data_IF_822062145535
#
_entry.id   IF_822062145535
#
_cell.length_a   1.000
_cell.length_b   1.000
_cell.length_c   1.000
_cell.angle_alpha   90.00
_cell.angle_beta   90.00
_cell.angle_gamma   90.00
#
_symmetry.space_group_name_H-M   'P 1'
#
loop_
_entity.id
_entity.type
_entity.pdbx_description
1 polymer ?
#
# COMPACT_ATOMS: atom_id res chain seq x y z
N UNK A 1 -4.85 23.68 18.61
CA UNK A 1 -4.87 24.22 17.41
C UNK A 1 -4.71 22.78 16.25
N UNK A 2 -5.98 22.47 15.97
CA UNK A 2 -5.94 21.20 15.09
C UNK A 2 -7.06 21.63 14.55
N UNK A 3 -6.83 22.44 13.27
CA UNK A 3 -8.06 22.87 12.13
C UNK A 3 -8.13 21.98 11.16
N UNK A 4 -9.04 21.21 11.15
CA UNK A 4 -8.98 20.24 9.78
C UNK A 4 -10.13 21.19 8.93
N UNK A 5 -10.05 21.52 8.14
CA UNK A 5 -10.82 21.45 6.61
C UNK A 5 -11.47 20.44 6.20
N UNK A 6 -12.39 20.53 6.03
CA UNK A 6 -13.25 19.02 5.18
C UNK A 6 -12.66 19.49 3.72
N UNK A 7 -11.38 18.65 3.41
CA UNK A 7 -10.92 18.22 2.15
C UNK A 7 -9.06 18.24 2.30
N UNK A 8 -8.91 17.95 2.95
CA UNK A 8 -7.02 17.39 2.60
C UNK A 8 -7.45 16.08 4.06
N UNK A 9 -6.44 15.04 2.74
CA UNK A 9 -6.66 13.59 3.98
C UNK A 9 -5.14 13.58 4.52
N UNK A 10 -5.39 13.07 5.53
CA UNK A 10 -4.06 13.50 6.24
C UNK A 10 -2.90 12.17 6.17
N UNK A 11 -1.44 12.69 6.33
CA UNK A 11 -0.80 11.97 5.57
C UNK A 11 -0.28 10.74 6.38
N UNK A 12 -0.41 9.29 5.59
CA UNK A 12 -0.84 8.16 6.10
C UNK A 12 0.33 7.38 7.00
N UNK A 13 1.77 8.04 6.98
CA UNK A 13 3.11 7.90 7.77
C UNK A 13 2.38 8.66 8.86
N UNK A 14 1.42 9.73 9.05
CA UNK A 14 1.19 10.26 10.61
C UNK A 14 0.12 9.44 11.19
N UNK A 15 -1.14 8.61 10.25
CA UNK A 15 -2.43 8.06 10.85
C UNK A 15 -1.57 6.29 11.43
N UNK A 16 -0.65 5.87 10.48
CA UNK A 16 0.38 5.02 10.89
C UNK A 16 1.14 5.01 12.05
N UNK A 17 1.62 6.22 13.00
CA UNK A 17 1.99 6.19 14.03
C UNK A 17 1.21 6.31 14.89
N UNK A 18 -0.07 7.25 14.71
CA UNK A 18 -1.26 7.47 15.97
C UNK A 18 -1.75 6.45 15.94
N UNK A 19 -2.03 5.40 15.04
CA UNK A 19 -2.77 4.53 15.13
C UNK A 19 -2.46 3.05 15.38
N UNK A 20 -1.65 2.73 14.51
CA UNK A 20 -0.73 1.40 14.27
C UNK A 20 0.03 1.14 15.00
N UNK A 21 0.92 2.18 15.91
CA UNK A 21 1.80 1.64 16.81
C UNK A 21 2.05 1.32 17.73
N UNK A 22 1.97 0.05 17.81
CA UNK A 22 1.63 -0.57 19.49
C UNK A 22 3.60 -1.21 19.20
N UNK A 23 3.79 -1.51 20.27
CA UNK A 23 4.84 -2.18 20.91
C UNK A 23 3.99 -3.38 21.70
N UNK A 24 2.84 -4.39 21.49
CA UNK A 24 2.75 -5.35 22.19
C UNK A 24 1.78 -6.53 20.95
N UNK A 25 2.60 -7.39 21.38
CA UNK A 25 2.00 -8.48 20.09
C UNK A 25 0.74 -9.17 21.20
N UNK A 26 -0.03 -9.43 19.77
CA UNK A 26 -1.59 -9.88 20.73
C UNK A 26 -1.31 -11.84 20.89
N UNK A 27 -1.57 -12.28 21.71
CA UNK A 27 -1.80 -13.92 21.82
C UNK A 27 -2.55 -14.27 20.88
N UNK A 28 -2.47 -15.30 20.25
CA UNK A 28 -2.98 -16.17 19.52
C UNK A 28 -3.32 -17.37 19.43
N UNK A 29 -4.38 -17.94 19.37
CA UNK A 29 -4.14 -19.47 19.11
C UNK A 29 -3.62 -20.31 17.55
N UNK A 30 -3.72 -19.20 17.00
CA UNK A 30 -3.19 -19.18 15.30
C UNK A 30 -1.88 -19.74 15.30
N UNK A 31 -1.08 -20.90 14.56
CA UNK A 31 0.07 -20.46 14.04
C UNK A 31 0.44 -19.62 13.20
N UNK A 32 1.67 -19.85 12.75
CA UNK A 32 2.13 -18.63 12.00
C UNK A 32 1.76 -19.12 10.23
N UNK A 33 1.72 -20.28 9.82
CA UNK A 33 0.91 -21.23 9.09
C UNK A 33 -0.40 -19.94 8.25
N UNK A 34 -1.27 -19.57 9.46
CA UNK A 34 -2.46 -19.27 8.86
C UNK A 34 -1.98 -17.90 8.25
N UNK A 35 -0.86 -17.06 8.25
CA UNK A 35 -0.50 -15.87 7.98
C UNK A 35 0.02 -16.02 6.49
N UNK A 36 0.59 -16.61 6.44
CA UNK A 36 1.84 -17.56 5.34
C UNK A 36 0.39 -18.05 4.47
N UNK A 37 -0.53 -18.68 4.60
CA UNK A 37 -1.58 -19.54 3.88
C UNK A 37 -2.69 -17.96 3.24
N UNK A 38 -2.80 -17.10 4.48
CA UNK A 38 -3.43 -15.91 3.96
C UNK A 38 -3.06 -15.09 2.97
N UNK A 39 -1.86 -14.98 2.90
CA UNK A 39 -0.89 -14.35 1.62
C UNK A 39 -0.72 -15.33 0.57
N UNK A 40 -0.36 -16.41 0.56
CA UNK A 40 -0.33 -17.33 -0.77
C UNK A 40 -2.17 -17.67 -1.50
N UNK A 41 -2.97 -17.59 -0.37
CA UNK A 41 -4.05 -17.20 -1.19
C UNK A 41 -4.60 -15.69 -1.73
N UNK A 42 -4.10 -14.56 -0.89
CA UNK A 42 -4.16 -12.97 -1.47
C UNK A 42 -3.30 -12.91 -3.02
N UNK A 43 -2.04 -14.04 -2.93
CA UNK A 43 -0.78 -13.87 -4.37
C UNK A 43 -2.20 -14.90 -5.43
N UNK A 44 -2.77 -15.59 -5.23
CA UNK A 44 -3.63 -16.40 -6.31
C UNK A 44 -4.68 -15.53 -6.64
N UNK A 45 -5.15 -14.78 -6.14
CA UNK A 45 -6.81 -13.99 -6.60
C UNK A 45 -6.29 -12.46 -7.56
N UNK A 46 -5.09 -11.80 -6.14
CA UNK A 46 -5.03 -10.40 -6.73
C UNK A 46 -3.59 -9.96 -7.21
N UNK A 47 -2.87 -9.42 -8.24
CA UNK A 47 -1.88 -9.02 -8.33
C UNK A 47 -2.09 -7.50 -8.98
N UNK A 48 -1.78 -6.41 -8.79
CA UNK A 48 -1.46 -4.95 -8.85
C UNK A 48 -0.41 -4.74 -9.73
N UNK A 49 -0.18 -4.52 -11.29
CA UNK A 49 0.70 -4.50 -11.30
C UNK A 49 1.74 -2.90 -11.11
N UNK A 50 2.83 -3.02 -11.48
CA UNK A 50 3.50 -1.82 -10.92
C UNK A 50 4.22 -1.35 -12.20
N UNK A 51 4.18 -0.03 -12.90
CA UNK A 51 4.73 0.36 -14.09
C UNK A 51 6.11 1.13 -13.85
N UNK A 52 6.68 1.61 -12.98
CA UNK A 52 7.76 2.02 -12.74
C UNK A 52 8.03 1.96 -11.49
N UNK A 53 9.63 1.98 -11.29
CA UNK A 53 10.48 2.10 -9.83
C UNK A 53 10.49 3.70 -9.24
N UNK A 54 9.58 4.07 -8.96
CA UNK A 54 9.95 5.16 -8.13
C UNK A 54 10.85 5.15 -6.88
N UNK A 55 12.22 5.86 -7.44
CA UNK A 55 13.52 5.57 -6.22
C UNK A 55 13.35 7.57 -5.47
N UNK A 56 12.69 8.11 -6.15
CA UNK A 56 13.23 9.53 -5.21
C UNK A 56 11.56 10.18 -4.93
N UNK A 57 11.85 11.31 -4.26
CA UNK A 57 11.05 11.88 -3.43
C UNK A 57 9.93 12.80 -4.38
N UNK A 58 9.92 12.49 -5.51
CA UNK A 58 8.97 13.59 -6.57
C UNK A 58 7.70 12.98 -6.66
N UNK A 59 6.70 13.83 -6.52
CA UNK A 59 5.65 13.40 -6.98
C UNK A 59 5.15 13.05 -8.47
N UNK A 60 4.79 12.26 -9.33
CA UNK A 60 4.73 12.27 -10.20
C UNK A 60 3.55 11.60 -10.84
N UNK A 61 2.95 11.03 -12.01
CA UNK A 61 1.66 10.60 -12.31
C UNK A 61 1.70 9.47 -12.03
N UNK A 62 3.14 8.91 -11.87
CA UNK A 62 3.21 7.47 -11.49
C UNK A 62 3.88 7.23 -10.02
N UNK A 63 4.55 8.28 -9.27
CA UNK A 63 5.08 8.14 -8.23
C UNK A 63 4.27 9.12 -7.56
N UNK A 64 3.98 8.62 -5.80
CA UNK A 64 3.02 9.43 -5.18
C UNK A 64 3.73 9.18 -3.58
N UNK A 65 4.73 9.58 -3.33
CA UNK A 65 5.61 9.12 -2.35
C UNK A 65 5.14 10.00 -0.76
N UNK A 66 5.39 9.04 0.04
CA UNK A 66 4.68 9.26 1.36
C UNK A 66 5.59 10.37 2.55
N UNK A 67 5.62 11.23 2.43
CA UNK A 67 6.52 12.18 3.20
C UNK A 67 6.58 11.85 4.98
N UNK A 68 8.12 11.88 5.25
CA UNK A 68 7.87 11.11 6.55
C UNK A 68 8.02 12.75 7.37
N UNK A 69 6.90 13.33 8.30
CA UNK A 69 6.84 14.06 9.74
C UNK A 69 8.20 14.38 10.05
N UNK A 70 8.96 15.52 10.21
CA UNK A 70 10.11 16.25 10.97
C UNK A 70 10.29 15.17 12.18
N UNK A 71 9.56 15.31 12.86
CA UNK A 71 9.58 14.34 14.19
C UNK A 71 9.25 12.93 14.20
N UNK A 72 9.25 12.34 13.25
CA UNK A 72 8.96 10.77 13.08
C UNK A 72 10.43 10.30 13.59
N UNK A 73 10.52 9.47 14.54
CA UNK A 73 11.70 9.11 14.97
C UNK A 73 11.90 7.78 14.31
N UNK A 74 11.25 7.24 13.38
CA UNK A 74 11.70 6.29 12.33
C UNK A 74 12.16 6.99 11.16
N UNK A 75 12.50 8.01 10.64
CA UNK A 75 12.77 9.15 9.56
C UNK A 75 14.21 8.34 9.42
N UNK A 76 14.45 7.84 8.15
CA UNK A 76 15.53 7.13 7.46
C UNK A 76 16.37 7.89 6.55
N UNK A 77 14.85 8.63 6.02
CA UNK A 77 15.15 9.09 4.41
C UNK A 77 14.07 10.42 4.70
N UNK A 78 13.99 11.18 3.34
CA UNK A 78 13.00 12.37 3.40
C UNK A 78 11.17 11.64 3.35
N UNK A 79 11.02 10.17 2.27
CA UNK A 79 10.05 9.98 2.41
C UNK A 79 10.25 8.36 2.28
N UNK A 80 9.03 7.86 2.24
CA UNK A 80 8.82 6.27 1.65
C UNK A 80 8.95 6.46 0.22
N UNK A 81 9.47 5.70 -0.86
CA UNK A 81 8.76 5.98 -2.09
C UNK A 81 7.71 4.91 -2.01
N UNK A 82 6.86 5.18 -3.29
CA UNK A 82 5.46 4.31 -3.09
C UNK A 82 4.65 4.49 -4.97
N UNK A 83 5.02 3.78 -5.81
CA UNK A 83 4.52 3.43 -6.83
C UNK A 83 3.13 3.42 -6.94
N UNK A 84 2.69 4.52 -7.80
CA UNK A 84 1.43 3.97 -7.95
C UNK A 84 0.94 2.50 -8.87
N UNK A 85 0.10 2.16 -8.83
CA UNK A 85 -0.72 0.75 -9.72
C UNK A 85 -0.98 1.23 -10.93
N UNK A 86 -0.17 0.69 -12.21
CA UNK A 86 -0.79 0.54 -13.69
C UNK A 86 -2.15 0.55 -13.64
N UNK A 87 -2.38 1.33 -14.20
CA UNK A 87 -4.42 1.34 -14.51
C UNK A 87 -4.22 1.36 -15.44
N UNK A 88 -5.38 1.31 -16.12
CA UNK A 88 -5.99 0.96 -17.80
C UNK A 88 -7.06 2.21 -17.64
N UNK A 89 -7.49 3.24 -18.96
CA UNK A 89 -8.21 3.71 -19.30
C UNK A 89 -9.44 3.25 -20.04
N UNK A 90 -10.70 3.31 -19.55
CA UNK A 90 -11.84 2.65 -20.17
C UNK A 90 -11.46 4.14 -20.83
N UNK A 91 -12.63 4.06 -22.27
CA UNK A 91 -12.82 4.93 -23.65
C UNK A 91 -13.56 6.27 -22.54
N UNK A 92 -12.71 7.39 -22.00
CA UNK A 92 -13.30 8.43 -21.83
C UNK A 92 -13.69 8.21 -20.34
N UNK A 93 -13.91 7.05 -19.29
CA UNK A 93 -13.95 6.95 -18.33
C UNK A 93 -12.82 6.91 -17.14
N UNK A 94 -12.85 6.62 -15.92
CA UNK A 94 -11.93 6.82 -14.54
C UNK A 94 -11.05 5.75 -15.24
N UNK A 95 -9.82 6.28 -14.46
CA UNK A 95 -8.57 5.02 -14.68
C UNK A 95 -9.37 4.05 -13.74
N UNK A 96 -8.46 2.82 -13.92
CA UNK A 96 -9.12 1.67 -12.95
C UNK A 96 -7.56 0.70 -13.41
N UNK A 97 -7.80 0.20 -11.57
CA UNK A 97 -6.26 -0.63 -11.76
C UNK A 97 -6.47 -2.03 -11.91
N UNK A 98 -5.40 -2.68 -12.50
CA UNK A 98 -5.32 -3.83 -13.66
C UNK A 98 -5.05 -5.14 -12.53
N UNK A 99 -5.75 -6.23 -12.32
CA UNK A 99 -5.38 -7.15 -11.60
C UNK A 99 -4.81 -8.12 -12.90
N UNK A 100 -3.52 -8.65 -12.80
CA UNK A 100 -2.68 -8.96 -13.78
C UNK A 100 -2.73 -10.89 -13.24
N UNK A 101 -3.58 -11.43 -12.85
CA UNK A 101 -3.89 -12.62 -11.95
C UNK A 101 -5.74 -13.51 -12.58
N UNK A 102 -5.67 -14.29 -12.50
CA UNK A 102 -6.93 -14.72 -12.57
C UNK A 102 -7.81 -14.14 -11.22
N UNK A 103 -9.30 -13.98 -11.43
CA UNK A 103 -10.15 -14.04 -10.39
C UNK A 103 -10.85 -14.88 -9.86
N UNK A 104 -10.08 -16.32 -10.13
CA UNK A 104 -10.61 -17.77 -9.64
C UNK A 104 -9.43 -17.75 -8.75
N UNK A 105 -9.86 -19.36 -7.78
CA UNK A 105 -9.04 -19.46 -6.91
C UNK A 105 -8.48 -21.05 -7.75
N UNK A 106 -7.65 -20.79 -8.25
CA UNK A 106 -7.12 -21.94 -9.65
C UNK A 106 -5.37 -22.40 -8.95
N UNK A 107 -4.80 -22.14 -7.81
CA UNK A 107 -3.34 -22.14 -7.96
C UNK A 107 -2.44 -21.46 -8.97
N UNK A 108 -2.84 -20.21 -9.89
CA UNK A 108 -2.13 -19.36 -10.86
C UNK A 108 -0.67 -18.96 -9.93
N UNK A 109 -0.92 -18.75 -8.75
CA UNK A 109 0.47 -18.53 -7.88
C UNK A 109 1.84 -19.64 -8.10
N UNK A 110 1.29 -20.78 -8.25
CA UNK A 110 2.41 -21.99 -8.52
C UNK A 110 2.49 -22.43 -10.13
N UNK A 111 2.38 -21.86 -11.21
CA UNK A 111 2.27 -22.07 -12.50
C UNK A 111 3.56 -21.37 -12.97
#
# INVERSE_FOLDING_TARGET
MFGSRPGTAPNPRLITRFLLSSKVAIPSAANGLVMQFGQFLSHDITHNTNMLDCNDCTQTTHCQPVFFARNDPKRSSVCVPFTRSSSRCQNGGPLVQMNENTAFIDASAVS
#
